data_IF_347243178064
#
_entry.id   IF_347243178064
#
_cell.length_a   1.000
_cell.length_b   1.000
_cell.length_c   1.000
_cell.angle_alpha   90.00
_cell.angle_beta   90.00
_cell.angle_gamma   90.00
#
_symmetry.space_group_name_H-M   'P 1'
#
loop_
_entity.id
_entity.type
_entity.pdbx_description
1 polymer ?
#
# COMPACT_ATOMS: atom_id res chain seq x y z
N UNK A 1 53.84 11.34 -17.07
CA UNK A 1 53.53 9.72 -16.00
C UNK A 1 52.31 10.20 -15.34
N UNK A 2 50.94 9.37 -15.68
CA UNK A 2 50.53 8.51 -14.32
C UNK A 2 49.71 9.36 -13.54
N UNK A 3 48.82 8.77 -13.28
CA UNK A 3 47.34 8.40 -13.58
C UNK A 3 46.65 8.19 -12.11
N UNK A 4 45.55 8.45 -12.20
CA UNK A 4 44.57 8.98 -11.13
C UNK A 4 42.95 8.35 -11.54
N UNK A 5 42.91 7.19 -11.41
CA UNK A 5 41.75 6.84 -12.21
C UNK A 5 41.20 6.85 -10.57
N UNK A 6 39.59 6.98 -11.03
CA UNK A 6 38.71 7.26 -9.59
C UNK A 6 37.56 6.22 -9.43
N UNK A 7 37.64 5.46 -8.43
CA UNK A 7 37.26 4.43 -7.82
C UNK A 7 35.23 4.52 -7.53
N UNK A 8 34.95 5.50 -8.06
CA UNK A 8 33.89 6.34 -6.92
C UNK A 8 32.64 5.78 -7.76
N UNK A 9 32.45 5.38 -8.54
CA UNK A 9 31.15 4.93 -9.57
C UNK A 9 30.91 3.24 -9.18
N UNK A 10 31.69 2.63 -8.89
CA UNK A 10 31.35 1.42 -8.44
C UNK A 10 30.35 0.79 -6.86
N UNK A 11 30.83 2.01 -6.23
CA UNK A 11 30.31 1.45 -5.12
C UNK A 11 29.53 2.14 -4.89
N UNK A 12 28.56 3.29 -5.69
CA UNK A 12 27.29 3.83 -5.17
C UNK A 12 26.24 3.02 -6.02
N UNK A 13 26.91 2.66 -7.26
CA UNK A 13 25.78 1.40 -8.01
C UNK A 13 25.93 0.39 -6.96
N UNK A 14 26.60 -0.55 -6.02
CA UNK A 14 26.70 -1.44 -5.53
C UNK A 14 25.24 -1.24 -4.21
N UNK A 15 25.60 0.07 -3.39
CA UNK A 15 24.98 -0.12 -2.29
C UNK A 15 23.89 0.52 -2.86
N UNK A 16 23.13 1.00 -4.68
CA UNK A 16 21.44 0.93 -4.29
C UNK A 16 20.92 -0.73 -4.87
N UNK A 17 21.75 -1.51 -5.41
CA UNK A 17 21.68 -2.65 -5.73
C UNK A 17 21.27 -3.51 -4.13
N UNK A 18 22.08 -3.28 -3.24
CA UNK A 18 22.07 -4.03 -2.10
C UNK A 18 21.21 -3.84 -1.66
N UNK A 19 20.60 -2.52 -1.01
CA UNK A 19 19.73 -1.62 -0.26
C UNK A 19 18.24 -2.14 -1.31
N UNK A 20 18.26 -2.52 -2.27
CA UNK A 20 17.23 -2.59 -3.47
C UNK A 20 16.81 -4.67 -2.77
N UNK A 21 17.79 -5.24 -2.74
CA UNK A 21 17.76 -6.38 -2.24
C UNK A 21 17.17 -6.42 -0.98
N UNK A 22 17.77 -5.59 0.25
CA UNK A 22 17.39 -5.80 1.68
C UNK A 22 16.46 -5.53 1.69
N UNK A 23 15.69 -4.54 1.15
CA UNK A 23 14.17 -4.38 1.29
C UNK A 23 12.94 -5.29 0.52
N UNK A 24 13.55 -6.10 -0.33
CA UNK A 24 12.73 -7.12 -0.28
C UNK A 24 12.40 -7.79 -0.02
N UNK A 25 14.12 -8.60 0.84
CA UNK A 25 14.00 -9.71 1.68
C UNK A 25 13.44 -8.44 2.82
N UNK A 26 13.14 -7.33 3.04
CA UNK A 26 12.23 -7.27 4.23
C UNK A 26 10.61 -7.06 4.31
N UNK A 27 10.34 -6.75 2.65
CA UNK A 27 9.25 -7.21 2.64
C UNK A 27 8.86 -8.53 2.58
N UNK A 28 9.31 -9.70 2.33
CA UNK A 28 9.18 -10.81 2.05
C UNK A 28 9.12 -11.22 3.28
N UNK A 29 10.25 -10.90 4.33
CA UNK A 29 9.77 -11.48 6.20
C UNK A 29 8.65 -10.78 6.23
N UNK A 30 8.34 -9.94 6.01
CA UNK A 30 6.78 -9.24 6.63
C UNK A 30 5.99 -9.99 6.00
N UNK A 31 6.09 -10.39 4.97
CA UNK A 31 4.99 -11.26 4.13
C UNK A 31 5.13 -12.70 4.72
N UNK A 32 6.11 -13.25 4.74
CA UNK A 32 6.34 -14.44 5.54
C UNK A 32 6.18 -14.86 6.85
N UNK A 33 6.25 -13.65 7.71
CA UNK A 33 5.77 -13.39 9.53
C UNK A 33 4.13 -13.15 9.23
N UNK A 34 3.32 -12.64 8.02
CA UNK A 34 1.70 -12.43 7.87
C UNK A 34 1.54 -14.04 7.49
N UNK A 35 1.97 -14.48 6.85
CA UNK A 35 1.90 -16.26 6.43
C UNK A 35 1.36 -16.74 7.40
N UNK A 36 2.91 -16.99 8.23
CA UNK A 36 2.92 -17.74 9.59
C UNK A 36 1.81 -17.36 10.80
N UNK A 37 1.39 -16.15 10.89
CA UNK A 37 0.28 -15.77 11.82
C UNK A 37 -0.98 -16.66 11.37
N UNK A 38 -1.22 -16.30 10.22
CA UNK A 38 -2.34 -16.74 9.62
C UNK A 38 -2.40 -18.54 10.00
N UNK A 39 -1.37 -18.59 9.85
CA UNK A 39 -1.78 -20.27 9.90
C UNK A 39 -1.45 -20.91 11.36
N UNK A 40 -0.88 -19.80 12.42
CA UNK A 40 -1.28 -20.28 13.37
C UNK A 40 -3.02 -19.98 14.19
N UNK A 41 -3.09 -18.46 13.38
CA UNK A 41 -4.59 -18.06 13.66
C UNK A 41 -5.33 -19.37 13.07
N UNK A 42 -4.96 -20.02 12.06
CA UNK A 42 -6.01 -21.39 11.64
C UNK A 42 -6.16 -22.39 12.41
N UNK A 43 -4.48 -22.69 12.95
CA UNK A 43 -4.40 -24.12 13.75
C UNK A 43 -5.80 -24.02 15.18
N UNK A 44 -5.37 -22.97 15.69
CA UNK A 44 -6.47 -22.16 16.70
C UNK A 44 -7.57 -22.11 16.49
N UNK A 45 -8.28 -22.12 15.21
CA UNK A 45 -9.52 -22.21 14.94
C UNK A 45 -10.00 -23.61 14.96
N UNK A 46 -9.42 -24.17 13.90
CA UNK A 46 -9.14 -25.99 13.72
C UNK A 46 -9.43 -26.80 14.99
N UNK A 47 -8.55 -26.13 15.98
CA UNK A 47 -8.47 -26.65 17.41
C UNK A 47 -9.81 -26.47 18.22
N UNK A 48 -10.63 -24.84 18.04
CA UNK A 48 -12.00 -24.61 18.72
C UNK A 48 -12.88 -25.06 17.98
N UNK A 49 -13.02 -25.49 16.91
CA UNK A 49 -14.26 -25.93 16.50
C UNK A 49 -14.35 -27.98 16.69
N UNK A 50 -13.02 -28.30 16.96
CA UNK A 50 -13.18 -29.90 17.30
C UNK A 50 -12.78 -29.87 18.80
N UNK A 51 -13.42 -28.58 19.54
CA UNK A 51 -13.10 -28.58 21.45
C UNK A 51 -14.93 -28.28 21.58
N UNK A 52 -15.86 -27.99 21.00
CA UNK A 52 -17.13 -27.62 21.59
C UNK A 52 -17.62 -28.87 21.75
N UNK A 53 -17.98 -28.99 23.00
CA UNK A 53 -18.86 -29.64 23.80
C UNK A 53 -19.06 -28.71 25.27
N UNK A 54 -20.49 -28.12 24.99
CA UNK A 54 -20.73 -27.11 26.06
C UNK A 54 -20.14 -26.53 27.15
N UNK A 55 -21.49 -25.30 27.02
CA UNK A 55 -21.32 -24.50 27.99
C UNK A 55 -20.87 -23.17 28.03
N UNK A 56 -21.62 -22.35 27.48
CA UNK A 56 -21.47 -20.84 28.24
C UNK A 56 -20.04 -19.98 28.56
N UNK A 57 -20.08 -18.70 27.73
CA UNK A 57 -19.10 -17.72 28.61
C UNK A 57 -18.25 -17.52 27.44
N UNK A 58 -18.29 -16.88 26.52
CA UNK A 58 -17.00 -16.05 25.85
C UNK A 58 -16.28 -15.15 26.63
N UNK A 59 -14.86 -15.18 26.56
CA UNK A 59 -13.79 -14.96 26.71
C UNK A 59 -13.95 -13.35 26.58
N UNK A 60 -14.19 -12.14 27.38
CA UNK A 60 -13.43 -11.42 27.05
C UNK A 60 -12.16 -11.11 27.05
N UNK A 61 -11.09 -10.72 26.09
CA UNK A 61 -10.16 -9.91 26.33
C UNK A 61 -9.40 -10.74 25.58
N UNK A 62 -8.93 -10.56 24.26
CA UNK A 62 -7.38 -10.15 23.44
C UNK A 62 -7.58 -9.49 21.98
N UNK A 63 -8.13 -8.03 21.96
CA UNK A 63 -7.57 -7.93 20.50
C UNK A 63 -6.30 -8.03 19.89
N UNK A 64 -6.48 -9.51 19.02
CA UNK A 64 -5.70 -9.74 18.00
C UNK A 64 -6.12 -9.71 16.99
N UNK A 65 -6.16 -8.67 16.61
CA UNK A 65 -6.86 -8.77 14.86
C UNK A 65 -6.48 -10.01 14.00
N UNK A 66 -7.64 -11.09 13.89
CA UNK A 66 -7.45 -12.30 13.01
C UNK A 66 -6.76 -11.83 11.43
N UNK A 67 -5.61 -12.14 11.28
CA UNK A 67 -4.82 -12.44 9.76
C UNK A 67 -5.55 -12.78 8.68
N UNK A 68 -6.16 -13.11 8.07
CA UNK A 68 -6.90 -13.49 7.18
C UNK A 68 -6.78 -15.26 6.54
N UNK A 69 -7.40 -15.68 5.91
CA UNK A 69 -7.58 -17.52 5.31
C UNK A 69 -6.40 -17.98 4.58
N UNK A 70 -6.08 -18.98 4.29
CA UNK A 70 -4.97 -19.14 3.36
C UNK A 70 -6.05 -20.15 2.90
N UNK A 71 -6.59 -20.30 1.27
CA UNK A 71 -7.32 -20.64 0.85
C UNK A 71 -6.18 -21.61 -0.50
N UNK A 72 -5.91 -22.48 -0.88
CA UNK A 72 -5.54 -23.27 -2.59
C UNK A 72 -6.49 -23.18 -2.91
N UNK A 73 -6.34 -22.29 -4.28
CA UNK A 73 -7.14 -22.00 -5.30
C UNK A 73 -6.09 -23.04 -6.21
N UNK A 74 -6.96 -24.41 -7.10
CA UNK A 74 -6.42 -24.95 -8.11
C UNK A 74 -6.99 -23.83 -9.35
N UNK A 75 -5.51 -23.13 -10.30
CA UNK A 75 -5.98 -22.59 -11.84
C UNK A 75 -6.29 -24.01 -12.87
N UNK A 76 -6.68 -23.34 -13.65
CA UNK A 76 -7.13 -23.64 -14.95
C UNK A 76 -6.27 -24.65 -15.73
N UNK A 77 -4.78 -24.65 -15.37
CA UNK A 77 -3.80 -25.33 -16.16
C UNK A 77 -3.55 -26.47 -15.18
N UNK A 78 -3.66 -26.57 -14.12
CA UNK A 78 -4.34 -27.67 -12.37
C UNK A 78 -2.95 -27.29 -11.75
N UNK A 79 -2.57 -26.10 -12.12
CA UNK A 79 -1.44 -25.73 -10.96
C UNK A 79 -2.53 -25.22 -9.62
N UNK A 80 -1.48 -25.62 -8.34
CA UNK A 80 -2.19 -24.89 -6.90
C UNK A 80 -1.24 -23.79 -7.05
N UNK A 81 -2.53 -22.61 -6.46
CA UNK A 81 -1.90 -21.83 -5.92
C UNK A 81 -2.54 -20.80 -4.37
N UNK A 82 -1.10 -20.83 -3.49
CA UNK A 82 -1.86 -20.41 -2.43
C UNK A 82 -2.78 -19.16 -2.47
N UNK A 83 -3.79 -18.96 -2.08
CA UNK A 83 -4.43 -17.30 -2.22
C UNK A 83 -4.71 -17.00 -0.80
N UNK A 84 -4.15 -15.84 0.04
CA UNK A 84 -4.60 -15.06 1.00
C UNK A 84 -5.44 -14.35 0.84
N UNK A 85 -6.97 -15.03 2.59
CA UNK A 85 -7.88 -13.93 2.50
C UNK A 85 -7.68 -13.32 3.58
N UNK A 86 -6.97 -11.81 3.43
CA UNK A 86 -6.98 -10.58 4.82
C UNK A 86 -7.78 -10.57 5.44
N UNK A 87 -8.52 -10.62 6.55
CA UNK A 87 -9.88 -10.14 7.32
C UNK A 87 -9.40 -9.51 8.71
N UNK A 88 -9.33 -8.54 8.70
CA UNK A 88 -9.23 -7.31 9.75
C UNK A 88 -10.42 -7.19 10.80
N UNK A 89 -10.75 -7.64 12.15
CA UNK A 89 -12.28 -7.26 12.50
C UNK A 89 -12.37 -5.61 12.66
N UNK A 90 -10.87 -4.33 12.47
CA UNK A 90 -11.14 -3.24 12.62
C UNK A 90 -10.71 -2.72 10.75
N UNK A 91 -11.20 -3.54 10.00
CA UNK A 91 -10.76 -3.23 8.94
C UNK A 91 -9.21 -3.20 8.16
N UNK A 92 -9.35 -2.01 7.47
CA UNK A 92 -8.46 -1.54 6.63
C UNK A 92 -7.31 -0.83 7.77
N UNK A 93 -8.16 -0.10 8.01
CA UNK A 93 -7.29 1.32 9.01
C UNK A 93 -6.61 0.00 9.91
N UNK A 94 -7.03 -0.59 10.51
CA UNK A 94 -6.04 -2.10 11.50
C UNK A 94 -4.85 -2.52 10.54
N UNK A 95 -5.08 -2.55 9.95
CA UNK A 95 -3.86 -3.21 9.09
C UNK A 95 -3.19 -2.52 8.42
N UNK A 96 -3.30 -1.01 8.26
CA UNK A 96 -2.32 -0.09 8.09
C UNK A 96 -1.73 0.23 9.37
N UNK A 97 -2.26 0.38 10.58
CA UNK A 97 -2.02 0.59 11.85
C UNK A 97 -0.63 0.10 12.36
N UNK A 98 -1.05 -1.24 12.15
CA UNK A 98 -0.32 -2.69 12.42
C UNK A 98 1.10 -2.73 11.06
N UNK A 99 0.95 -2.23 9.93
CA UNK A 99 2.27 -2.19 9.04
C UNK A 99 2.65 -1.48 9.31
N UNK A 100 2.50 0.35 10.12
CA UNK A 100 3.57 1.17 10.68
C UNK A 100 3.49 0.74 11.86
N UNK A 101 3.53 -0.02 12.83
CA UNK A 101 3.65 -0.65 14.52
C UNK A 101 5.46 -0.06 14.50
N UNK A 102 5.93 -0.31 13.57
CA UNK A 102 7.31 -0.23 13.87
C UNK A 102 8.13 0.98 13.39
N UNK A 103 7.42 1.95 12.67
CA UNK A 103 7.60 3.43 12.16
C UNK A 103 6.76 4.51 12.29
N UNK A 104 7.77 5.71 12.48
CA UNK A 104 6.95 6.57 12.97
C UNK A 104 6.25 7.60 11.65
N UNK A 105 4.70 7.98 12.15
CA UNK A 105 4.07 8.41 11.28
C UNK A 105 3.90 9.42 11.23
N UNK A 106 3.57 10.26 9.97
CA UNK A 106 3.74 11.73 10.11
C UNK A 106 2.61 12.35 10.53
N UNK A 107 1.56 11.67 11.09
CA UNK A 107 0.13 12.38 11.62
C UNK A 107 -0.56 11.30 12.23
N UNK A 108 -1.44 11.25 13.36
CA UNK A 108 -1.72 10.39 13.90
C UNK A 108 -3.04 9.53 13.54
N UNK A 109 -3.73 10.69 12.10
CA UNK A 109 -5.08 9.92 12.05
C UNK A 109 -4.35 8.93 10.48
N UNK A 110 -5.24 7.44 10.50
CA UNK A 110 -5.16 6.90 9.15
C UNK A 110 -6.08 7.38 8.52
N UNK A 111 -6.13 7.66 7.41
CA UNK A 111 -6.68 8.80 6.05
C UNK A 111 -7.41 7.49 5.53
N UNK A 112 -9.31 7.26 5.56
CA UNK A 112 -9.91 6.12 5.21
C UNK A 112 -10.90 7.02 4.58
N UNK A 113 -10.90 6.30 3.06
CA UNK A 113 -12.19 6.43 2.37
C UNK A 113 -12.90 5.19 1.96
N UNK A 114 -13.74 5.43 1.91
CA UNK A 114 -14.73 4.19 1.24
C UNK A 114 -15.71 5.19 0.19
N UNK A 115 -16.56 4.12 -0.42
CA UNK A 115 -17.64 4.50 -1.75
C UNK A 115 -17.90 3.21 -2.81
N UNK A 116 -19.08 3.70 -3.18
CA UNK A 116 -19.46 2.93 -4.33
C UNK A 116 -19.81 3.62 -5.46
N UNK A 117 -18.82 2.94 -6.92
CA UNK A 117 -18.73 3.88 -8.30
C UNK A 117 -19.00 2.77 -9.30
N UNK A 118 -19.75 2.54 -9.88
CA UNK A 118 -19.96 1.45 -11.30
C UNK A 118 -19.98 0.46 -10.95
N UNK A 119 -20.64 0.08 -9.93
CA UNK A 119 -20.99 -1.50 -9.12
C UNK A 119 -19.49 -1.90 -8.65
N UNK A 120 -18.72 -0.92 -8.43
CA UNK A 120 -17.58 -1.13 -7.23
C UNK A 120 -16.81 -0.75 -6.25
N UNK A 121 -17.26 -1.59 -5.13
CA UNK A 121 -17.37 -0.88 -3.96
C UNK A 121 -15.70 -0.82 -3.60
N UNK A 122 -15.47 0.43 -2.71
CA UNK A 122 -14.09 0.73 -2.70
C UNK A 122 -13.93 0.89 -1.38
N UNK A 123 -12.66 0.70 -1.10
CA UNK A 123 -12.30 0.72 0.43
C UNK A 123 -10.42 1.14 0.27
N UNK A 124 -10.04 2.07 0.72
CA UNK A 124 -8.70 2.80 0.78
C UNK A 124 -8.45 3.07 2.30
N UNK A 125 -7.36 2.66 2.88
CA UNK A 125 -6.44 3.42 3.93
C UNK A 125 -5.22 3.42 4.00
N UNK A 126 -4.62 4.48 4.23
CA UNK A 126 -3.59 4.99 4.00
C UNK A 126 -2.72 6.02 4.94
N UNK A 127 -1.80 5.52 5.26
CA UNK A 127 -1.05 6.90 6.56
C UNK A 127 0.42 7.14 6.08
N UNK A 128 1.13 7.97 6.09
CA UNK A 128 2.44 8.40 5.41
C UNK A 128 3.58 8.21 6.85
N UNK A 129 4.91 7.86 6.55
CA UNK A 129 5.55 8.04 7.62
C UNK A 129 6.56 8.15 7.88
N UNK A 130 7.84 8.00 8.16
CA UNK A 130 9.25 8.91 7.75
C UNK A 130 10.39 7.86 7.38
N UNK A 131 9.72 6.50 6.53
CA UNK A 131 10.58 5.98 5.83
C UNK A 131 10.90 6.52 4.35
N UNK A 132 11.17 6.34 3.84
CA UNK A 132 11.50 6.85 1.94
C UNK A 132 10.93 4.95 1.31
N UNK A 133 10.12 4.37 1.67
CA UNK A 133 9.96 3.09 1.46
C UNK A 133 8.19 3.16 0.95
N UNK A 134 7.72 2.90 -0.21
CA UNK A 134 6.72 2.66 -0.24
C UNK A 134 5.98 1.52 -0.17
N UNK A 135 5.12 1.05 0.83
CA UNK A 135 4.13 -0.29 1.46
C UNK A 135 2.99 -0.14 0.84
N UNK A 136 2.20 -0.70 -0.65
CA UNK A 136 1.08 -0.53 -1.00
C UNK A 136 0.52 -2.10 -1.43
N UNK A 137 -0.72 -2.48 -0.54
CA UNK A 137 -1.20 -3.75 -0.75
C UNK A 137 -2.76 -3.36 -1.27
N UNK A 138 -2.90 -4.20 -2.23
CA UNK A 138 -4.08 -4.17 -3.16
C UNK A 138 -4.83 -5.69 -3.22
N UNK A 139 -5.90 -5.40 -2.77
CA UNK A 139 -6.81 -6.69 -2.90
C UNK A 139 -8.51 -6.32 -4.09
N UNK A 140 -8.58 -7.47 -4.24
CA UNK A 140 -9.98 -7.85 -4.83
C UNK A 140 -10.82 -8.62 -4.56
N UNK A 141 -11.63 -8.41 -3.62
CA UNK A 141 -12.96 -9.40 -3.15
C UNK A 141 -11.57 -10.19 -1.66
N UNK A 142 -11.54 -9.59 -1.40
CA UNK A 142 -10.73 -9.74 -0.11
C UNK A 142 -9.51 -10.46 -0.73
N UNK A 143 -9.03 -11.07 -1.95
CA UNK A 143 -7.79 -11.44 -2.44
C UNK A 143 -6.36 -10.51 -2.49
N UNK A 144 -5.67 -10.84 -2.50
CA UNK A 144 -4.44 -9.61 -2.50
C UNK A 144 -4.32 -10.37 -3.86
N UNK A 145 -3.82 -9.03 -4.56
CA UNK A 145 -3.38 -8.97 -6.32
C UNK A 145 -1.65 -8.16 -5.34
N UNK A 146 -1.02 -8.99 -5.68
CA UNK A 146 0.24 -8.52 -5.75
C UNK A 146 1.37 -7.96 -7.03
N UNK A 147 0.49 -8.39 -7.90
CA UNK A 147 0.86 -7.25 -9.42
C UNK A 147 0.36 -6.44 -9.09
N UNK A 148 -0.74 -5.89 -8.95
CA UNK A 148 -1.76 -4.97 -8.40
C UNK A 148 -2.96 -4.70 -9.26
N UNK A 149 -2.96 -4.05 -10.51
CA UNK A 149 -3.88 -3.73 -11.59
C UNK A 149 -4.24 -2.41 -11.62
N UNK A 150 -5.78 -2.15 -12.75
CA UNK A 150 -6.23 -0.94 -12.26
C UNK A 150 -6.99 -0.41 -11.05
N UNK A 151 -7.12 -1.20 -10.04
CA UNK A 151 -7.38 -0.36 -8.96
C UNK A 151 -6.41 0.28 -8.20
N UNK A 152 -5.13 -0.60 -8.28
CA UNK A 152 -4.11 0.41 -7.72
C UNK A 152 -3.80 1.72 -8.68
N UNK A 153 -3.77 1.46 -9.95
CA UNK A 153 -3.41 2.75 -11.10
C UNK A 153 -4.19 3.81 -10.53
N UNK A 154 -5.43 3.66 -10.17
CA UNK A 154 -6.61 4.62 -10.02
C UNK A 154 -6.03 4.97 -8.50
N UNK A 155 -5.91 4.46 -7.49
CA UNK A 155 -5.90 5.22 -6.48
C UNK A 155 -3.94 5.99 -6.69
N UNK A 156 -3.15 5.44 -7.57
CA UNK A 156 -2.14 5.79 -7.61
C UNK A 156 -1.97 7.00 -8.45
N UNK A 157 -3.18 7.31 -9.69
CA UNK A 157 -3.59 8.87 -10.13
C UNK A 157 -3.79 9.41 -9.34
N UNK A 158 -5.29 9.46 -8.35
CA UNK A 158 -5.60 10.13 -7.87
C UNK A 158 -4.67 10.43 -6.76
N UNK A 159 -4.00 9.75 -6.35
CA UNK A 159 -2.87 10.57 -5.23
C UNK A 159 -1.79 11.42 -5.86
N UNK A 160 -1.72 11.28 -7.08
CA UNK A 160 -0.75 12.22 -7.57
C UNK A 160 -1.31 13.80 -8.10
N UNK A 161 -2.33 13.22 -8.74
CA UNK A 161 -2.76 14.82 -9.30
C UNK A 161 -3.63 14.96 -7.90
N UNK A 162 -4.38 14.91 -7.04
CA UNK A 162 -5.00 15.58 -6.15
C UNK A 162 -3.78 16.35 -4.81
N UNK A 163 -2.49 15.66 -4.53
CA UNK A 163 -1.02 16.37 -4.28
C UNK A 163 -1.02 17.56 -5.24
N UNK A 164 -0.97 17.52 -6.11
CA UNK A 164 -0.46 18.22 -7.11
C UNK A 164 -1.36 19.25 -7.33
N UNK A 165 -2.41 18.79 -7.56
CA UNK A 165 -3.21 20.31 -7.06
C UNK A 165 -3.94 20.84 -6.15
N UNK A 166 -3.36 20.16 -4.68
CA UNK A 166 -3.36 21.06 -3.64
C UNK A 166 -2.12 21.62 -3.45
N UNK A 167 -1.05 21.54 -3.60
CA UNK A 167 0.57 21.87 -3.28
C UNK A 167 0.58 23.29 -4.35
N UNK A 168 -0.02 23.48 -5.72
CA UNK A 168 0.34 24.48 -6.42
C UNK A 168 -1.06 25.17 -5.96
N UNK A 169 -2.67 25.05 -5.42
CA UNK A 169 -3.30 26.02 -5.20
C UNK A 169 -2.77 26.42 -3.73
N UNK A 170 -2.19 25.80 -2.68
CA UNK A 170 -1.76 26.44 -1.43
C UNK A 170 -0.32 27.30 -1.28
N UNK A 171 0.09 26.93 -2.76
CA UNK A 171 1.64 27.52 -3.23
C UNK A 171 2.54 27.05 -2.35
N UNK A 172 2.45 26.16 -1.77
CA UNK A 172 3.82 24.95 -1.28
C UNK A 172 4.75 24.53 -2.58
N UNK A 173 3.88 24.05 -3.92
CA UNK A 173 4.73 24.20 -4.95
C UNK A 173 4.93 25.28 -5.76
N UNK A 174 5.57 26.08 -6.08
CA UNK A 174 5.45 27.30 -7.34
C UNK A 174 5.24 26.83 -7.84
N UNK A 175 4.95 27.91 -9.53
CA UNK A 175 4.53 28.37 -10.87
C UNK A 175 5.78 27.49 -11.63
N UNK A 176 6.69 28.09 -11.14
CA UNK A 176 8.33 27.64 -11.91
C UNK A 176 9.04 26.04 -11.83
N UNK A 177 8.27 25.64 -10.82
CA UNK A 177 8.61 24.13 -10.07
C UNK A 177 7.63 23.11 -11.29
N UNK A 178 8.42 22.11 -10.97
CA UNK A 178 8.11 20.75 -11.91
C UNK A 178 6.95 20.21 -10.90
N UNK A 179 5.84 19.17 -11.79
CA UNK A 179 5.23 18.72 -10.57
C UNK A 179 5.67 17.38 -9.90
N UNK A 180 5.27 17.15 -8.72
CA UNK A 180 5.60 16.09 -8.02
C UNK A 180 5.22 15.19 -8.89
N UNK A 181 6.37 14.39 -9.09
CA UNK A 181 6.01 12.76 -9.23
C UNK A 181 5.31 11.81 -7.93
N UNK A 182 4.70 10.77 -9.18
CA UNK A 182 4.04 9.41 -7.89
C UNK A 182 4.96 9.05 -7.15
N UNK A 183 5.92 9.25 -6.89
CA UNK A 183 7.32 7.95 -6.44
C UNK A 183 7.12 9.89 -5.40
N UNK A 184 7.53 10.59 -5.68
CA UNK A 184 7.81 11.59 -4.54
C UNK A 184 6.93 11.86 -3.13
N UNK A 185 5.35 11.35 -3.78
CA UNK A 185 4.14 11.74 -3.49
C UNK A 185 3.78 10.45 -2.76
N UNK A 186 4.24 9.06 -2.62
CA UNK A 186 4.61 7.74 -2.10
C UNK A 186 5.11 7.47 -1.47
N UNK A 187 6.46 8.23 -1.13
CA UNK A 187 7.44 8.01 -0.34
C UNK A 187 7.30 7.98 1.13
N UNK A 188 7.22 6.94 1.90
CA UNK A 188 6.80 6.59 3.16
C UNK A 188 5.24 6.50 3.21
N UNK A 189 5.35 6.26 2.22
CA UNK A 189 3.59 5.80 2.11
C UNK A 189 3.05 4.05 2.81
N UNK A 190 2.60 3.81 3.33
CA UNK A 190 1.76 2.40 3.84
C UNK A 190 0.67 2.42 3.42
N UNK A 191 -0.41 2.03 2.57
CA UNK A 191 -1.16 2.02 1.99
C UNK A 191 -2.62 0.89 1.81
N UNK A 192 -3.63 0.58 2.03
CA UNK A 192 -4.17 -0.64 1.24
C UNK A 192 -5.01 -0.18 0.42
N UNK A 193 -5.12 -0.56 -0.43
CA UNK A 193 -6.11 -0.31 -1.88
C UNK A 193 -7.22 -1.56 -2.02
N UNK A 194 -8.37 -1.55 -1.86
CA UNK A 194 -9.29 -2.81 -1.77
C UNK A 194 -10.54 -2.31 -2.25
N UNK A 195 -11.51 -3.53 -3.65
CA UNK A 195 -11.93 -3.41 -4.34
C UNK A 195 -12.96 -4.87 -4.24
N UNK A 196 -14.41 -4.72 -3.96
CA UNK A 196 -15.46 -5.41 -4.28
C UNK A 196 -15.96 -5.29 -5.84
N UNK A 197 -15.88 -6.49 -6.68
CA UNK A 197 -16.15 -6.31 -7.83
C UNK A 197 -17.12 -7.49 -8.07
N UNK A 198 -18.16 -7.67 -8.91
CA UNK A 198 -18.89 -8.49 -9.23
C UNK A 198 -18.40 -9.76 -9.99
N UNK A 199 -17.41 -9.12 -11.51
CA UNK A 199 -17.10 -10.09 -12.29
C UNK A 199 -15.76 -9.48 -12.44
N UNK A 200 -14.93 -10.27 -11.45
CA UNK A 200 -12.95 -9.56 -11.39
C UNK A 200 -12.76 -10.11 -12.74
N UNK A 201 -11.87 -9.41 -13.60
CA UNK A 201 -11.13 -10.15 -14.81
C UNK A 201 -9.89 -9.81 -14.75
N UNK A 202 -9.15 -10.94 -14.71
CA UNK A 202 -7.34 -10.74 -14.11
C UNK A 202 -7.21 -10.96 -15.55
N UNK A 203 -5.64 -10.06 -15.60
CA UNK A 203 -4.84 -10.15 -16.82
C UNK A 203 -4.33 -11.88 -16.72
N UNK A 204 -3.88 -12.58 -17.33
CA UNK A 204 -3.60 -13.81 -17.37
C UNK A 204 -3.80 -14.83 -16.53
N UNK A 205 -3.84 -15.63 -16.34
CA UNK A 205 -4.15 -17.13 -15.65
C UNK A 205 -3.77 -17.08 -14.18
N UNK A 206 -3.66 -16.19 -13.49
CA UNK A 206 -3.54 -15.93 -12.45
C UNK A 206 -4.26 -14.63 -11.67
N UNK A 207 -4.71 -15.58 -10.40
CA UNK A 207 -5.67 -13.86 -9.67
C UNK A 207 -4.60 -12.77 -9.21
N UNK A 208 -3.71 -12.42 -9.83
CA UNK A 208 -2.61 -11.29 -9.11
C UNK A 208 -2.86 -9.87 -9.60
N UNK A 209 -3.25 -9.79 -11.07
CA UNK A 209 -3.51 -8.21 -11.59
C UNK A 209 -4.97 -8.03 -11.79
N UNK A 210 -5.46 -7.30 -11.81
CA UNK A 210 -6.97 -6.76 -12.16
C UNK A 210 -6.84 -6.02 -13.20
N UNK A 211 -7.17 -6.36 -14.67
CA UNK A 211 -7.91 -5.55 -15.66
C UNK A 211 -9.01 -4.78 -15.89
N UNK A 212 -10.05 -4.87 -14.58
CA UNK A 212 -10.99 -4.16 -14.69
C UNK A 212 -11.14 -3.09 -15.03
N UNK A 213 -11.35 -1.65 -16.33
CA UNK A 213 -11.10 0.25 -16.58
C UNK A 213 -12.20 0.39 -15.47
N UNK A 214 -13.24 -0.34 -15.06
CA UNK A 214 -14.52 0.26 -14.18
C UNK A 214 -13.57 0.73 -12.97
N UNK A 215 -13.05 -0.57 -12.44
CA UNK A 215 -12.21 -0.79 -10.81
C UNK A 215 -11.20 0.53 -10.82
N UNK A 216 -10.67 0.75 -11.89
CA UNK A 216 -9.45 1.90 -12.17
C UNK A 216 -10.44 3.91 -11.74
N UNK A 217 -11.46 3.33 -12.57
CA UNK A 217 -12.17 4.77 -12.71
C UNK A 217 -12.97 4.95 -11.27
N UNK A 218 -13.41 3.75 -10.40
CA UNK A 218 -14.09 4.10 -9.43
C UNK A 218 -13.25 4.62 -7.83
N UNK A 219 -11.93 3.75 -8.04
CA UNK A 219 -11.12 4.03 -7.07
C UNK A 219 -10.06 5.49 -7.22
N UNK A 220 -9.93 5.90 -8.66
CA UNK A 220 -9.47 7.43 -8.91
C UNK A 220 -10.83 8.50 -8.31
N UNK A 221 -11.98 8.17 -8.86
CA UNK A 221 -12.80 9.36 -8.28
C UNK A 221 -13.16 9.65 -7.34
N UNK A 222 -13.25 8.20 -6.43
CA UNK A 222 -13.47 7.89 -4.95
C UNK A 222 -12.47 8.67 -4.10
N UNK A 223 -10.99 8.48 -4.60
CA UNK A 223 -10.00 8.77 -3.73
C UNK A 223 -9.90 10.01 -4.13
N UNK A 224 -9.95 10.83 -5.42
CA UNK A 224 -9.16 12.47 -5.43
C UNK A 224 -10.42 13.15 -4.98
N UNK A 225 -12.10 12.88 -4.64
CA UNK A 225 -12.95 13.45 -4.20
C UNK A 225 -12.62 13.70 -2.62
N UNK A 226 -12.52 12.56 -2.17
CA UNK A 226 -12.46 12.21 -0.59
C UNK A 226 -11.35 12.76 0.15
N UNK A 227 -9.83 12.90 -1.22
CA UNK A 227 -8.93 13.44 -0.56
C UNK A 227 -8.90 14.59 -0.79
N UNK A 228 -9.50 15.51 -1.81
CA UNK A 228 -9.18 17.01 -1.67
C UNK A 228 -9.87 17.38 -0.74
N UNK A 229 -11.18 16.94 -0.62
CA UNK A 229 -12.14 17.43 0.97
C UNK A 229 -10.98 17.13 2.03
N UNK A 230 -10.72 16.21 2.36
CA UNK A 230 -9.53 15.82 3.14
C UNK A 230 -8.43 17.48 3.52
N UNK A 231 -7.94 17.23 2.28
CA UNK A 231 -6.62 18.22 2.56
C UNK A 231 -7.26 19.45 2.47
N UNK A 232 -7.95 19.67 2.02
CA UNK A 232 -8.75 21.23 2.46
C UNK A 232 -9.36 21.31 4.15
N UNK A 233 -10.08 20.49 4.47
CA UNK A 233 -10.00 20.59 6.00
C UNK A 233 -9.29 20.12 6.78
N UNK A 234 -7.97 19.62 6.69
CA UNK A 234 -6.98 19.69 7.58
C UNK A 234 -5.58 19.77 6.86
N UNK A 235 -5.13 21.42 6.71
CA UNK A 235 -4.22 21.60 5.91
C UNK A 235 -2.73 21.43 6.75
N UNK A 236 -2.64 21.68 7.99
CA UNK A 236 -1.23 20.98 8.73
C UNK A 236 -0.96 19.70 8.31
N UNK A 237 -1.78 18.76 8.09
CA UNK A 237 -1.39 17.39 7.45
C UNK A 237 -1.26 17.35 5.84
N UNK A 238 -1.97 17.83 5.14
CA UNK A 238 -1.75 18.12 3.63
C UNK A 238 -0.18 18.76 3.51
N UNK A 239 0.09 20.17 4.23
CA UNK A 239 1.10 20.77 4.24
C UNK A 239 2.64 19.85 4.63
N UNK A 240 2.31 18.80 5.64
CA UNK A 240 3.08 18.05 6.32
C UNK A 240 3.55 16.70 5.12
N UNK A 241 2.17 16.29 4.38
CA UNK A 241 2.63 14.94 3.36
C UNK A 241 3.33 16.53 1.94
N UNK A 242 2.98 17.44 1.67
CA UNK A 242 3.67 17.81 0.42
C UNK A 242 5.04 18.33 0.72
N UNK A 243 5.42 18.62 1.76
CA UNK A 243 6.54 18.99 2.13
C UNK A 243 7.80 17.84 2.64
N UNK A 244 7.03 16.60 2.46
CA UNK A 244 7.94 15.49 2.33
C UNK A 244 8.13 15.12 0.83
N UNK A 245 7.24 15.68 0.13
CA UNK A 245 7.00 15.29 -1.18
C UNK A 245 7.89 16.15 -1.92
N UNK A 246 8.29 17.49 -1.29
CA UNK A 246 8.94 18.09 -1.89
C UNK A 246 10.05 17.54 -1.69
N UNK A 247 10.66 17.73 -0.64
CA UNK A 247 11.96 16.99 -0.29
C UNK A 247 12.04 15.55 -1.38
N UNK A 248 11.79 14.77 -1.25
CA UNK A 248 11.83 13.62 -2.32
C UNK A 248 11.93 14.12 -3.29
N UNK A 249 11.22 14.66 -4.12
CA UNK A 249 11.35 15.80 -5.35
C UNK A 249 12.82 16.07 -5.36
N UNK A 250 13.49 17.02 -4.62
CA UNK A 250 14.39 17.47 -4.68
C UNK A 250 15.40 16.75 -4.34
N UNK A 251 15.54 15.45 -3.60
CA UNK A 251 16.40 14.95 -3.45
C UNK A 251 16.98 14.06 -4.77
N UNK A 252 15.70 13.80 -5.62
CA UNK A 252 15.79 13.24 -6.61
C UNK A 252 16.27 14.15 -7.55
N UNK A 253 16.32 15.33 -7.63
CA UNK A 253 16.54 16.33 -8.94
C UNK A 253 17.58 16.40 -8.15
N UNK A 254 18.56 16.54 -7.25
CA UNK A 254 19.95 16.47 -7.04
C UNK A 254 20.36 15.34 -7.65
N UNK A 255 20.28 14.46 -7.03
CA UNK A 255 20.78 13.26 -7.47
C UNK A 255 21.03 12.57 -9.12
N UNK A 256 20.12 13.14 -9.80
CA UNK A 256 20.43 13.29 -11.21
C UNK A 256 21.01 14.21 -12.02
N UNK A 257 21.00 15.43 -11.15
CA UNK A 257 22.08 16.39 -11.67
C UNK A 257 23.62 16.31 -11.00
N UNK A 258 23.84 15.29 -10.30
CA UNK A 258 25.22 15.06 -9.57
C UNK A 258 25.62 13.50 -10.38
N UNK A 259 24.65 13.02 -11.81
CA UNK A 259 25.06 11.47 -12.73
C UNK A 259 25.53 12.47 -14.03
N UNK A 260 24.68 13.46 -14.14
CA UNK A 260 24.87 14.39 -15.62
C UNK A 260 26.40 15.14 -15.29
#
# INVERSE_FOLDING_TARGET
EQGGESGLGAEALISDSANDSMEKEHEEKQISELLRRAEEDKELQDAEEKGVSSNGEAPKGKTGGRIGKIHTVKLENGKKQKVIEFYYEGGSKEFVSYLNKSKEPLYENILYFEGMKNNVAVEVAFQHNDSYNESVFSFVNNINTPEGGTHLQGFRNAMTKTFNDYARGSKLLKDSEQNLTGEDIREGLTAIVSVKIEDPQFEGQTKQKLGNSEARNAVDSIVSEQLTYFLEQNPIVAKTICEKSILAQRAREAARKARD
#
